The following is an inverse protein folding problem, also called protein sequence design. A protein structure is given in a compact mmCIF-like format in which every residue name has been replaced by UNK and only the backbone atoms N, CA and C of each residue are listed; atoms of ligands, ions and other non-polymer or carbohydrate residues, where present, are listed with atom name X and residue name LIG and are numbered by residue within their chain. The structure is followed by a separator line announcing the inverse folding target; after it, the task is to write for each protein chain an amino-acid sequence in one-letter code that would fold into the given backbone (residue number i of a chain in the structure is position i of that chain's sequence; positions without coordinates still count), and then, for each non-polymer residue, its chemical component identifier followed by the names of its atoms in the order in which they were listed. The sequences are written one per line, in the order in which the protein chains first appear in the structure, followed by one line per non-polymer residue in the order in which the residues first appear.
data_IF_125018035671
#
_entry.id   IF_125018035671
#
_cell.length_a   1.000
_cell.length_b   1.000
_cell.length_c   1.000
_cell.angle_alpha   90.00
_cell.angle_beta   90.00
_cell.angle_gamma   90.00
#
_symmetry.space_group_name_H-M   'P 1'
#
loop_
_entity.id
_entity.type
_entity.pdbx_description
1 polymer ?
#
# COMPACT_ATOMS: atom_id res chain seq x y z
N UNK A 1 32.96 -4.00 13.33
CA UNK A 1 31.75 -3.27 12.50
C UNK A 1 30.77 -4.61 12.44
N UNK A 2 29.76 -4.36 13.08
CA UNK A 2 28.50 -5.10 12.53
C UNK A 2 28.10 -4.85 11.72
N UNK A 3 26.92 -5.37 10.74
CA UNK A 3 26.47 -4.95 9.85
C UNK A 3 24.86 -4.96 10.44
N UNK A 4 24.35 -3.15 9.87
CA UNK A 4 23.31 -2.87 10.44
C UNK A 4 22.30 -3.94 10.47
N UNK A 5 21.46 -4.40 11.86
CA UNK A 5 20.48 -5.52 11.96
C UNK A 5 19.15 -5.06 10.02
N UNK A 6 19.19 -5.37 9.15
CA UNK A 6 18.59 -5.72 8.53
C UNK A 6 17.19 -5.53 9.20
N UNK A 7 16.08 -5.10 9.68
CA UNK A 7 15.02 -5.46 10.55
C UNK A 7 14.53 -6.33 9.60
N UNK A 8 14.79 -7.46 9.98
CA UNK A 8 13.09 -8.15 9.79
C UNK A 8 12.22 -8.47 9.99
N UNK A 9 11.07 -8.05 8.59
CA UNK A 9 10.14 -7.67 9.10
C UNK A 9 9.60 -9.46 8.89
N UNK A 10 7.96 -9.28 10.19
CA UNK A 10 7.30 -10.29 9.92
C UNK A 10 6.71 -10.80 9.07
N UNK A 11 6.56 -12.21 8.41
CA UNK A 11 5.77 -12.32 6.75
C UNK A 11 4.29 -11.80 6.91
N UNK A 12 3.91 -12.12 8.45
CA UNK A 12 2.56 -11.44 8.72
C UNK A 12 2.65 -9.13 8.23
N UNK A 13 3.07 -9.08 8.95
CA UNK A 13 3.52 -7.84 8.62
C UNK A 13 3.65 -7.12 7.14
N UNK A 14 4.13 -8.07 6.03
CA UNK A 14 4.36 -8.26 4.74
C UNK A 14 2.87 -8.29 3.87
N UNK A 15 2.74 -9.66 4.97
CA UNK A 15 1.51 -9.24 3.61
C UNK A 15 0.27 -8.56 3.95
N UNK A 16 0.05 -8.28 5.49
CA UNK A 16 -0.76 -6.84 5.45
C UNK A 16 -0.63 -5.78 4.81
N UNK A 17 0.76 -5.47 4.59
CA UNK A 17 1.03 -4.20 3.40
C UNK A 17 0.97 -4.74 2.16
N UNK A 18 0.99 -6.13 1.90
CA UNK A 18 0.47 -6.31 0.71
C UNK A 18 -1.18 -5.65 0.28
N UNK A 19 -1.51 -6.64 1.52
CA UNK A 19 -2.93 -6.45 0.91
C UNK A 19 -3.96 -4.97 1.05
N UNK A 20 -2.65 -4.06 1.84
CA UNK A 20 -3.14 -2.16 1.92
C UNK A 20 -3.06 -2.30 0.70
N UNK A 21 -1.74 -2.41 -0.16
CA UNK A 21 -1.47 -1.73 -1.28
C UNK A 21 -2.09 -2.16 -2.31
N UNK A 22 -2.98 -3.84 -2.36
CA UNK A 22 -3.64 -4.21 -3.36
C UNK A 22 -5.04 -3.74 -3.26
N UNK A 23 -5.94 -2.92 -1.97
CA UNK A 23 -6.98 -2.47 -1.74
C UNK A 23 -6.69 -1.14 -2.08
N UNK A 24 -6.00 -0.28 -2.15
CA UNK A 24 -5.51 1.42 -2.93
C UNK A 24 -5.49 1.98 -1.19
N UNK A 25 -5.91 1.73 -0.20
CA UNK A 25 -5.82 2.47 0.97
C UNK A 25 -4.81 3.14 1.29
N UNK A 26 -3.21 2.86 0.90
CA UNK A 26 -2.55 3.54 1.57
C UNK A 26 -1.23 3.17 0.21
N UNK A 27 -0.49 4.03 0.23
CA UNK A 27 0.57 4.49 -0.84
C UNK A 27 1.93 3.66 -0.55
N UNK A 28 2.96 3.36 -1.11
CA UNK A 28 4.01 2.60 -0.97
C UNK A 28 5.00 3.43 -0.12
N UNK A 29 4.66 4.69 -0.18
CA UNK A 29 5.56 5.71 0.76
C UNK A 29 5.23 5.22 2.34
N UNK A 30 3.61 5.25 2.37
CA UNK A 30 2.96 5.20 3.78
C UNK A 30 3.32 3.62 4.11
N UNK A 31 2.96 2.74 3.53
CA UNK A 31 3.57 1.52 3.46
C UNK A 31 4.79 1.44 4.37
N UNK A 32 5.93 1.61 3.71
CA UNK A 32 7.65 2.14 3.46
C UNK A 32 7.18 2.79 4.93
N UNK A 33 6.96 4.06 5.30
CA UNK A 33 6.89 4.00 6.47
C UNK A 33 6.73 3.55 8.06
N UNK A 34 5.53 2.75 7.94
CA UNK A 34 5.15 1.98 8.57
C UNK A 34 5.95 0.87 9.23
N UNK A 35 6.67 0.08 7.93
CA UNK A 35 7.22 -1.19 8.30
C UNK A 35 8.70 -0.99 8.68
N UNK A 36 9.12 0.19 8.58
CA UNK A 36 10.53 0.93 8.47
C UNK A 36 11.40 0.69 7.71
N UNK A 37 10.75 0.29 6.21
CA UNK A 37 11.21 -0.40 5.05
C UNK A 37 11.86 0.70 3.96
N UNK A 38 12.43 0.46 3.00
CA UNK A 38 12.66 1.38 1.73
C UNK A 38 11.50 1.11 1.16
N UNK A 39 11.37 2.63 0.54
CA UNK A 39 9.94 2.64 -0.53
C UNK A 39 10.72 1.51 -2.24
N UNK A 40 11.81 1.46 -2.20
CA UNK A 40 12.10 0.33 -3.32
C UNK A 40 12.04 -1.15 -2.69
N UNK A 41 12.20 -1.45 -1.78
CA UNK A 41 11.81 -2.99 -1.13
C UNK A 41 10.62 -3.32 -1.01
N UNK A 42 9.44 -2.20 -0.89
CA UNK A 42 8.21 -2.50 -0.83
C UNK A 42 7.20 -2.17 -2.48
N UNK A 43 8.04 -1.58 -3.06
CA UNK A 43 7.80 -1.68 -4.48
C UNK A 43 8.17 -3.16 -5.13
N UNK A 44 9.09 -4.01 -4.78
CA UNK A 44 10.21 -5.05 -5.28
C UNK A 44 8.82 -6.03 -5.09
N UNK A 45 8.60 -5.95 -3.66
CA UNK A 45 7.03 -6.71 -2.59
C UNK A 45 5.96 -6.57 -4.02
N UNK A 46 5.41 -5.47 -3.90
CA UNK A 46 4.55 -5.76 -4.77
C UNK A 46 4.55 -5.99 -6.40
N UNK A 47 5.45 -5.91 -6.90
CA UNK A 47 5.73 -6.27 -8.27
C UNK A 47 5.87 -7.50 -8.21
N UNK A 48 6.45 -8.62 -7.10
CA UNK A 48 6.56 -9.43 -6.71
C UNK A 48 5.37 -10.79 -6.86
N UNK A 49 4.25 -9.78 -6.05
CA UNK A 49 2.83 -10.03 -5.89
C UNK A 49 1.84 -9.63 -6.63
N UNK A 50 2.22 -9.06 -7.79
CA UNK A 50 1.76 -8.68 -9.34
C UNK A 50 0.50 -7.20 -8.65
N UNK A 51 1.05 -6.81 -7.84
CA UNK A 51 0.16 -5.27 -7.62
C UNK A 51 0.59 -4.15 -8.08
N UNK A 52 0.00 -3.59 -8.89
CA UNK A 52 0.48 -2.35 -9.10
C UNK A 52 -0.18 -1.17 -8.64
N UNK A 53 0.43 -0.60 -6.79
CA UNK A 53 0.07 0.02 -6.07
C UNK A 53 -0.55 1.34 -6.84
N UNK A 54 -0.23 1.99 -7.81
CA UNK A 54 -0.92 3.34 -8.81
C UNK A 54 -2.10 2.72 -9.30
N UNK A 55 -2.47 1.80 -9.63
CA UNK A 55 -3.74 1.31 -10.13
C UNK A 55 -4.37 1.36 -9.39
N UNK A 56 -4.60 0.06 -8.22
CA UNK A 56 -4.83 -0.37 -7.12
C UNK A 56 -5.59 1.73 -6.19
N UNK A 57 -4.52 2.47 -6.33
CA UNK A 57 -5.16 3.89 -5.07
C UNK A 57 -5.64 4.80 -6.02
N UNK A 58 -6.01 4.50 -7.74
CA UNK A 58 -6.68 5.01 -8.50
C UNK A 58 -8.20 4.60 -8.57
N UNK A 59 -8.71 3.17 -8.44
CA UNK A 59 -9.40 3.17 -8.31
C UNK A 59 -10.11 3.03 -6.64
N UNK A 60 -9.29 2.94 -6.22
CA UNK A 60 -9.66 3.28 -4.84
C UNK A 60 -10.44 4.88 -4.82
N UNK A 61 -9.58 5.75 -5.04
CA UNK A 61 -10.03 6.47 -5.13
C UNK A 61 -11.10 7.38 -5.89
N UNK A 62 -11.13 6.67 -7.31
CA UNK A 62 -12.61 6.40 -7.86
C UNK A 62 -13.98 5.73 -7.37
N UNK A 63 -13.61 5.23 -6.76
CA UNK A 63 -14.63 4.23 -5.87
C UNK A 63 -15.48 5.58 -4.50
N UNK A 64 -14.72 6.02 -3.88
CA UNK A 64 -14.73 7.28 -2.76
C UNK A 64 -15.20 8.50 -3.31
N UNK A 65 -14.89 8.92 -4.61
CA UNK A 65 -15.12 9.78 -5.62
C UNK A 65 -16.76 9.91 -6.12
N UNK A 66 -17.06 8.56 -6.87
CA UNK A 66 -18.95 8.51 -6.88
C UNK A 66 -19.53 7.96 -5.75
N UNK A 67 -19.10 7.42 -4.62
CA UNK A 67 -19.58 7.34 -3.76
C UNK A 67 -20.06 8.18 -2.84
N UNK A 68 -18.74 9.85 -2.95
CA UNK A 68 -19.38 10.96 -2.39
C UNK A 68 -20.44 12.08 -3.42
N UNK A 69 -19.88 11.48 -4.78
CA UNK A 69 -21.23 12.12 -5.40
C UNK A 69 -22.90 11.73 -5.47
N UNK A 70 -22.81 10.47 -5.18
CA UNK A 70 -24.07 9.34 -5.21
C UNK A 70 -24.87 10.45 -3.84
N UNK A 71 -24.04 10.61 -2.51
CA UNK A 71 -24.37 10.89 -1.22
C UNK A 71 -24.91 12.63 -1.56
N UNK A 72 -23.97 13.13 -2.46
CA UNK A 72 -24.59 14.58 -2.58
C UNK A 72 -26.00 15.28 -3.33
N UNK A 73 -25.88 14.20 -4.41
CA UNK A 73 -27.22 14.25 -5.36
C UNK A 73 -28.24 13.24 -4.84
N UNK A 74 -28.60 13.18 -3.26
CA UNK A 74 -29.48 12.35 -2.71
C UNK A 74 -30.15 12.87 -1.85
N UNK A 75 -29.70 14.37 -1.48
CA UNK A 75 -30.01 15.25 -0.32
C UNK A 75 -30.74 16.47 -1.38
#
# INVERSE_FOLDING_TARGET
MTPPAISQIDEKERNLALELLAEGSVTVSDVAALVKQSRQLVHHWAKRAGIDPIKCREDYLRRLWFARLKKRKGK
#
